data_IF_238007438613
#
_entry.id   IF_238007438613
#
_cell.length_a   1.000
_cell.length_b   1.000
_cell.length_c   1.000
_cell.angle_alpha   90.00
_cell.angle_beta   90.00
_cell.angle_gamma   90.00
#
_symmetry.space_group_name_H-M   'P 1'
#
loop_
_entity.id
_entity.type
_entity.pdbx_description
1 polymer ?
#
# COMPACT_ATOMS: atom_id res chain seq x y z
N UNK A 1 19.36 7.80 -3.15
CA UNK A 1 18.17 7.65 -2.34
C UNK A 1 17.20 9.02 -1.97
N UNK A 2 18.22 10.05 -1.55
CA UNK A 2 17.28 11.04 -0.93
C UNK A 2 16.86 12.05 -2.02
N UNK A 3 17.45 12.02 -2.96
CA UNK A 3 17.32 12.88 -4.78
C UNK A 3 15.96 12.67 -5.33
N UNK A 4 15.77 11.62 -4.90
CA UNK A 4 14.28 10.92 -5.96
C UNK A 4 13.39 11.47 -5.30
N UNK A 5 12.93 10.44 -4.00
CA UNK A 5 11.85 11.31 -2.98
C UNK A 5 11.42 12.74 -2.62
N UNK A 6 12.72 13.45 -2.37
CA UNK A 6 12.84 14.95 -2.41
C UNK A 6 12.53 16.10 -3.99
N UNK A 7 12.93 14.70 -5.09
CA UNK A 7 12.66 15.39 -6.42
C UNK A 7 10.84 15.34 -6.85
N UNK A 8 10.13 14.34 -6.06
CA UNK A 8 8.68 13.87 -6.66
C UNK A 8 8.06 14.94 -5.65
N UNK A 9 8.62 14.88 -4.77
CA UNK A 9 7.87 15.60 -3.62
C UNK A 9 7.69 17.35 -3.72
N UNK A 10 8.70 17.86 -4.87
CA UNK A 10 8.84 19.27 -5.41
C UNK A 10 8.18 19.24 -6.81
N UNK A 11 8.05 17.77 -7.34
CA UNK A 11 7.45 17.43 -8.68
C UNK A 11 5.46 18.18 -8.16
N UNK A 12 5.07 16.97 -7.01
CA UNK A 12 4.01 16.82 -6.72
C UNK A 12 3.08 17.99 -5.68
N UNK A 13 4.02 18.81 -4.69
CA UNK A 13 3.37 19.44 -4.45
C UNK A 13 4.22 20.56 -4.64
N UNK A 14 5.12 21.25 -5.28
CA UNK A 14 5.73 22.12 -6.09
C UNK A 14 7.17 23.00 -4.84
N UNK A 15 7.69 23.97 -5.55
CA UNK A 15 9.26 24.22 -4.35
C UNK A 15 8.66 25.15 -3.13
N UNK A 16 7.49 25.38 -3.23
CA UNK A 16 7.41 26.36 -1.85
C UNK A 16 7.70 25.56 -0.23
N UNK A 17 8.60 25.96 0.72
CA UNK A 17 8.94 25.14 1.88
C UNK A 17 7.52 24.30 2.60
N UNK A 18 7.95 23.51 2.73
CA UNK A 18 6.63 22.79 3.83
C UNK A 18 7.11 22.30 5.13
N UNK A 19 5.93 21.84 5.98
CA UNK A 19 6.25 21.33 7.68
C UNK A 19 5.89 20.07 6.74
N UNK A 20 6.70 19.18 7.06
CA UNK A 20 6.50 17.74 7.02
C UNK A 20 6.71 16.98 8.59
N UNK A 21 5.65 16.53 7.97
CA UNK A 21 4.79 15.71 9.66
C UNK A 21 5.02 14.14 9.36
N UNK A 22 6.48 13.70 9.99
CA UNK A 22 6.19 11.88 9.30
C UNK A 22 5.86 11.26 10.08
N UNK A 23 4.45 10.20 9.91
CA UNK A 23 3.64 9.57 10.96
C UNK A 23 4.00 8.23 10.07
N UNK A 24 4.80 7.95 9.59
CA UNK A 24 5.64 6.32 9.39
C UNK A 24 5.39 6.01 10.67
N UNK A 25 6.02 4.74 11.28
CA UNK A 25 6.64 4.14 12.28
C UNK A 25 8.12 4.34 12.06
N UNK A 26 8.63 4.13 13.01
CA UNK A 26 10.34 4.44 13.47
C UNK A 26 10.81 3.48 14.18
N UNK A 27 12.16 3.40 13.92
CA UNK A 27 12.84 2.37 14.52
C UNK A 27 13.05 0.84 13.85
N UNK A 28 12.32 0.11 13.96
CA UNK A 28 12.41 -0.89 13.09
C UNK A 28 12.27 -0.98 11.87
N UNK A 29 11.90 -0.34 11.02
CA UNK A 29 11.02 0.39 10.10
C UNK A 29 11.99 1.57 9.37
N UNK A 30 12.67 1.15 8.20
CA UNK A 30 13.39 1.79 7.73
C UNK A 30 12.81 3.09 7.02
N UNK A 31 11.52 2.91 6.70
CA UNK A 31 10.80 4.13 6.19
C UNK A 31 10.68 4.98 6.12
N UNK A 32 10.62 5.48 8.14
CA UNK A 32 9.85 6.62 8.63
C UNK A 32 11.55 7.10 8.59
N UNK A 33 12.72 6.60 9.04
CA UNK A 33 13.72 7.46 9.09
C UNK A 33 14.32 7.70 7.47
N UNK A 34 14.31 7.06 6.22
CA UNK A 34 14.51 7.29 5.17
C UNK A 34 13.57 8.53 4.79
N UNK A 35 12.49 8.46 4.83
CA UNK A 35 11.59 9.43 4.45
C UNK A 35 11.80 10.78 5.06
N UNK A 36 12.15 10.66 6.52
CA UNK A 36 12.83 12.03 7.35
C UNK A 36 13.84 12.81 6.43
N UNK A 37 14.91 12.30 6.13
CA UNK A 37 16.06 12.35 5.85
C UNK A 37 16.02 12.71 4.44
N UNK A 38 15.20 12.42 3.77
CA UNK A 38 15.05 12.53 2.20
C UNK A 38 14.01 14.29 2.10
N UNK A 39 13.35 13.99 3.19
CA UNK A 39 12.25 15.11 2.69
C UNK A 39 13.22 16.55 3.91
N UNK A 40 13.97 16.40 4.45
CA UNK A 40 14.74 17.56 5.07
C UNK A 40 15.57 18.68 3.85
N UNK A 41 15.06 17.74 2.51
CA UNK A 41 15.94 19.06 1.64
C UNK A 41 14.33 19.87 1.01
N UNK A 42 13.18 19.69 1.43
CA UNK A 42 12.28 20.29 0.90
C UNK A 42 11.51 20.95 2.05
N UNK A 43 11.89 21.24 3.64
CA UNK A 43 11.27 22.24 4.59
C UNK A 43 11.39 21.34 5.54
N UNK A 44 10.58 21.64 6.47
CA UNK A 44 10.98 21.02 7.78
C UNK A 44 10.52 19.91 8.46
N UNK A 45 11.17 19.06 8.91
CA UNK A 45 10.67 17.62 9.24
C UNK A 45 10.46 17.49 10.54
N UNK A 46 9.53 17.13 11.20
CA UNK A 46 8.92 16.52 12.85
C UNK A 46 8.54 15.00 12.38
N UNK A 47 9.55 13.91 12.47
CA UNK A 47 9.14 13.07 13.14
C UNK A 47 8.49 13.09 14.20
N UNK A 48 6.46 12.23 13.43
CA UNK A 48 6.22 12.24 14.84
C UNK A 48 5.79 10.77 15.45
N UNK A 49 6.09 10.04 14.29
CA UNK A 49 5.41 8.71 14.14
C UNK A 49 3.98 8.60 13.75
N UNK A 50 2.99 7.24 14.30
CA UNK A 50 1.70 7.44 14.11
C UNK A 50 1.30 7.79 15.46
N UNK A 51 1.44 8.88 15.99
CA UNK A 51 0.89 9.34 17.24
C UNK A 51 0.25 11.38 17.04
N UNK A 52 -1.23 10.58 16.62
CA UNK A 52 -2.53 11.23 16.32
C UNK A 52 -1.96 12.91 17.15
N UNK A 53 -2.11 12.72 18.65
CA UNK A 53 -1.75 13.80 19.73
C UNK A 53 -0.39 14.55 19.22
N UNK A 54 0.84 13.75 18.93
CA UNK A 54 1.64 15.06 18.41
C UNK A 54 1.91 15.45 17.30
N UNK A 55 0.99 14.57 16.41
CA UNK A 55 0.76 15.48 14.77
C UNK A 55 -0.19 16.93 15.17
N UNK A 56 -1.62 16.73 15.59
CA UNK A 56 -2.52 17.57 15.75
C UNK A 56 -1.81 18.57 16.85
N UNK A 57 -1.00 18.50 18.31
CA UNK A 57 -0.71 19.39 18.72
C UNK A 57 0.50 20.20 18.48
N UNK A 58 1.12 19.62 16.95
CA UNK A 58 2.75 19.88 16.28
C UNK A 58 1.76 21.02 15.56
N UNK A 59 0.57 20.49 14.84
CA UNK A 59 -0.31 21.76 14.01
C UNK A 59 -0.77 22.78 14.85
N UNK A 60 -1.11 22.13 15.58
CA UNK A 60 -2.14 24.23 16.72
C UNK A 60 -0.73 24.76 17.34
N UNK A 61 0.24 24.00 17.58
CA UNK A 61 1.16 24.98 17.86
C UNK A 61 2.26 25.96 16.55
N UNK A 62 2.20 25.40 15.51
CA UNK A 62 2.76 26.13 14.69
C UNK A 62 1.65 26.47 13.83
N UNK A 63 0.39 26.66 13.75
CA UNK A 63 -0.74 27.18 13.23
C UNK A 63 -0.75 27.22 11.61
N UNK A 64 -1.80 27.75 10.91
CA UNK A 64 -2.30 27.68 9.61
C UNK A 64 -1.72 28.28 8.89
N UNK A 65 -0.36 28.86 8.96
CA UNK A 65 0.14 30.01 8.32
C UNK A 65 0.85 29.17 7.42
N UNK A 66 1.41 27.65 7.53
CA UNK A 66 2.13 26.92 7.09
C UNK A 66 1.45 25.91 6.12
N UNK A 67 2.36 25.39 5.12
CA UNK A 67 1.84 23.83 4.24
C UNK A 67 2.45 22.73 4.53
N UNK A 68 1.47 21.60 4.96
CA UNK A 68 1.58 20.61 5.73
C UNK A 68 1.61 19.82 4.70
N UNK A 69 3.12 18.58 4.78
CA UNK A 69 2.60 17.11 4.21
C UNK A 69 3.19 16.81 5.26
N UNK A 70 1.78 15.73 5.23
CA UNK A 70 1.67 14.75 6.15
C UNK A 70 1.92 13.44 5.32
N UNK A 71 2.61 12.73 6.39
CA UNK A 71 3.45 11.31 5.40
C UNK A 71 3.38 10.50 5.91
N UNK A 72 3.04 8.68 5.84
CA UNK A 72 2.53 7.85 6.35
C UNK A 72 1.56 6.61 5.77
N UNK A 73 1.10 5.69 6.25
CA UNK A 73 0.36 4.73 5.94
C UNK A 73 -1.25 4.87 5.47
N UNK A 74 -1.67 4.32 4.35
CA UNK A 74 -3.04 5.29 4.17
C UNK A 74 -4.04 4.86 4.96
N UNK A 75 -4.12 3.98 5.53
CA UNK A 75 -5.29 3.41 6.69
C UNK A 75 -5.15 4.67 8.07
N UNK A 76 -3.67 4.50 8.52
CA UNK A 76 -3.28 5.78 9.65
C UNK A 76 -3.95 7.36 8.95
N UNK A 77 -3.54 7.54 7.95
CA UNK A 77 -3.66 8.91 7.63
C UNK A 77 -5.54 9.24 7.77
N UNK A 78 -6.52 7.88 7.40
CA UNK A 78 -7.74 8.05 7.40
C UNK A 78 -7.70 8.13 9.07
N UNK A 79 -7.70 7.49 9.53
CA UNK A 79 -7.45 7.42 11.18
C UNK A 79 -7.40 9.09 11.93
N UNK A 80 -6.49 9.22 11.56
CA UNK A 80 -5.77 10.64 11.76
C UNK A 80 -7.22 11.75 11.73
N UNK A 81 -7.77 11.80 10.23
CA UNK A 81 -8.58 12.92 9.57
C UNK A 81 -9.63 12.31 10.79
N UNK A 82 -10.29 11.17 10.98
CA UNK A 82 -11.12 11.13 11.86
C UNK A 82 -11.50 11.43 13.29
N UNK A 83 -10.22 11.08 13.64
CA UNK A 83 -10.07 11.53 15.35
C UNK A 83 -10.18 12.90 15.50
N UNK A 84 -9.28 13.59 14.35
CA UNK A 84 -9.71 15.14 14.83
C UNK A 84 -10.56 15.62 14.00
N UNK A 85 -11.45 15.08 13.82
CA UNK A 85 -12.71 15.49 13.36
C UNK A 85 -13.53 15.19 14.98
N UNK A 86 -13.25 13.98 15.23
CA UNK A 86 -14.07 13.66 16.65
C UNK A 86 -13.45 14.72 17.44
N UNK A 87 -12.57 15.18 17.76
CA UNK A 87 -12.02 16.54 18.89
C UNK A 87 -11.97 18.15 18.00
N UNK A 88 -13.17 17.82 17.05
CA UNK A 88 -12.94 19.44 16.36
C UNK A 88 -11.93 19.94 15.88
N UNK A 89 -10.93 19.26 15.43
CA UNK A 89 -9.50 19.93 14.74
C UNK A 89 -10.09 20.63 13.39
N UNK A 90 -9.80 22.44 13.30
CA UNK A 90 -10.48 23.08 12.61
C UNK A 90 -9.93 22.39 11.04
N UNK A 91 -9.80 21.78 10.25
CA UNK A 91 -9.09 21.11 9.14
C UNK A 91 -9.14 21.61 8.05
N UNK A 92 -9.87 22.56 7.87
CA UNK A 92 -10.53 24.01 6.55
C UNK A 92 -9.32 24.55 6.85
N UNK A 93 -8.89 25.12 7.90
CA UNK A 93 -8.26 26.31 8.04
C UNK A 93 -6.62 25.70 7.94
N UNK A 94 -6.16 24.81 7.38
CA UNK A 94 -4.65 23.75 6.86
C UNK A 94 -4.65 23.83 5.61
N UNK A 95 -3.26 24.46 5.39
CA UNK A 95 -3.39 23.79 4.15
C UNK A 95 -2.45 22.51 3.57
N UNK A 96 -3.00 21.02 3.92
CA UNK A 96 -2.21 20.20 3.84
C UNK A 96 -1.92 19.39 2.63
N UNK A 97 -1.13 18.57 2.32
CA UNK A 97 -0.80 17.56 1.47
C UNK A 97 -0.76 16.27 2.26
N UNK A 98 -0.68 15.14 1.56
CA UNK A 98 -0.52 13.52 1.32
C UNK A 98 0.52 13.37 0.87
N UNK A 99 1.69 12.25 1.46
CA UNK A 99 2.17 11.09 0.75
C UNK A 99 2.28 9.94 1.20
N UNK A 100 0.98 9.19 0.80
CA UNK A 100 1.00 7.87 0.96
C UNK A 100 2.21 6.42 0.29
N UNK A 101 2.63 5.74 1.70
CA UNK A 101 3.06 4.86 1.77
C UNK A 101 3.36 3.15 2.27
N UNK A 102 4.15 2.62 2.05
CA UNK A 102 4.42 1.38 2.67
C UNK A 102 3.04 0.26 2.16
N UNK A 103 1.76 0.26 2.33
CA UNK A 103 0.85 -0.12 1.89
C UNK A 103 -0.30 0.54 0.38
N UNK A 104 -1.18 -0.22 -0.42
CA UNK A 104 -1.43 0.02 -1.76
C UNK A 104 -2.89 0.75 -1.47
N UNK A 105 -3.36 1.79 -1.50
CA UNK A 105 -4.78 2.35 -1.71
C UNK A 105 -5.56 2.64 -2.83
N UNK A 106 -7.03 2.12 -2.34
CA UNK A 106 -7.98 2.77 -3.10
C UNK A 106 -8.11 3.88 -3.73
N UNK A 107 -8.76 4.22 -4.83
CA UNK A 107 -9.19 5.34 -5.44
C UNK A 107 -10.50 6.09 -4.35
N UNK A 108 -11.24 5.48 -3.70
CA UNK A 108 -12.29 5.89 -3.08
C UNK A 108 -11.56 6.02 -1.26
N UNK A 109 -10.69 5.56 -0.89
CA UNK A 109 -9.88 6.24 0.18
C UNK A 109 -9.18 7.46 -0.33
N UNK A 110 -8.56 7.75 -1.36
CA UNK A 110 -8.32 8.73 -1.59
C UNK A 110 -8.94 9.74 -2.01
N UNK A 111 -10.17 9.45 -2.34
CA UNK A 111 -11.52 10.98 -2.74
C UNK A 111 -12.13 10.76 -0.82
N UNK A 112 -11.86 10.03 -0.18
CA UNK A 112 -11.94 10.67 1.19
C UNK A 112 -10.77 11.33 1.87
N UNK A 113 -9.71 11.26 1.58
CA UNK A 113 -8.61 11.97 2.26
C UNK A 113 -8.57 13.40 1.47
N UNK A 114 -8.77 13.44 0.29
CA UNK A 114 -8.82 14.52 -0.58
C UNK A 114 -10.34 16.02 0.21
N UNK A 115 -11.14 14.84 0.93
CA UNK A 115 -12.23 16.26 1.39
C UNK A 115 -11.23 17.44 2.00
N UNK A 116 -10.27 16.41 3.27
CA UNK A 116 -9.42 17.67 3.79
C UNK A 116 -8.03 18.12 3.21
N UNK A 117 -7.35 16.94 2.54
CA UNK A 117 -6.12 17.35 1.57
C UNK A 117 -6.48 17.88 0.58
N UNK A 118 -5.49 19.21 0.09
CA UNK A 118 -5.39 19.58 -1.15
C UNK A 118 -4.98 18.59 -2.81
N UNK A 119 -4.16 17.71 -2.51
CA UNK A 119 -3.88 16.86 -3.03
C UNK A 119 -3.03 15.17 -1.97
N UNK A 120 -3.26 13.93 -2.94
CA UNK A 120 -2.90 13.00 -2.15
C UNK A 120 -2.31 12.08 -3.10
N UNK A 121 -0.71 11.70 -2.97
CA UNK A 121 0.13 11.10 -4.22
C UNK A 121 0.57 9.71 -3.40
N UNK A 122 1.42 8.91 -3.45
CA UNK A 122 1.88 7.51 -3.25
C UNK A 122 3.43 7.64 -3.70
N UNK A 123 3.82 6.95 -2.89
CA UNK A 123 5.44 6.11 -3.02
C UNK A 123 5.14 4.69 -2.79
N UNK A 124 5.92 4.25 -3.73
CA UNK A 124 6.75 2.90 -3.99
C UNK A 124 8.01 2.64 -3.62
N UNK A 125 8.27 1.50 -2.59
CA UNK A 125 9.47 1.66 -2.29
C UNK A 125 9.91 0.18 -1.45
N UNK A 126 11.02 -0.56 -1.18
CA UNK A 126 11.33 -1.87 -0.50
C UNK A 126 12.71 -1.81 -0.17
N UNK A 127 12.54 -1.74 1.22
CA UNK A 127 13.90 -1.74 2.38
C UNK A 127 15.13 -2.15 1.85
N UNK A 128 14.71 -3.36 1.20
CA UNK A 128 16.40 -3.82 1.00
C UNK A 128 16.03 -3.92 -0.38
N UNK A 129 15.65 -3.06 -1.09
CA UNK A 129 16.10 -2.38 -2.64
C UNK A 129 16.43 -0.82 -2.26
N UNK A 130 15.65 -0.19 -2.00
CA UNK A 130 15.63 1.43 -2.01
C UNK A 130 14.09 1.65 -1.45
N UNK A 131 14.31 2.83 -0.66
CA UNK A 131 12.84 3.47 -0.51
C UNK A 131 12.69 4.50 -1.11
N UNK A 132 11.83 4.89 -1.64
CA UNK A 132 11.40 5.86 -2.78
C UNK A 132 11.81 5.45 -3.76
N UNK A 133 11.38 4.44 -4.57
CA UNK A 133 11.73 4.01 -6.01
C UNK A 133 10.85 4.23 -6.83
N UNK A 134 9.53 4.53 -6.93
CA UNK A 134 8.68 4.71 -7.94
C UNK A 134 8.21 6.41 -6.54
N UNK A 135 7.20 6.72 -7.63
CA UNK A 135 5.94 7.90 -7.09
C UNK A 135 4.87 7.82 -8.08
N UNK A 136 3.75 8.00 -7.63
CA UNK A 136 2.88 8.54 -8.47
C UNK A 136 2.59 10.07 -8.97
N UNK A 137 2.00 10.23 -10.07
CA UNK A 137 1.92 11.05 -11.06
C UNK A 137 0.30 11.64 -11.34
N UNK A 138 0.03 12.82 -11.63
CA UNK A 138 -1.12 12.81 -12.14
C UNK A 138 -1.59 12.28 -13.25
N UNK A 139 -0.88 11.37 -14.13
CA UNK A 139 -1.19 10.77 -14.96
C UNK A 139 -1.33 9.32 -14.55
N UNK A 140 -0.50 8.69 -13.63
CA UNK A 140 -0.43 7.75 -12.75
C UNK A 140 -2.03 7.30 -12.32
N UNK A 141 -2.46 8.67 -11.27
CA UNK A 141 -3.55 8.61 -10.52
C UNK A 141 -5.05 8.63 -12.00
N UNK A 142 -4.95 9.46 -12.84
CA UNK A 142 -5.52 9.63 -14.07
C UNK A 142 -5.79 8.23 -14.74
N UNK A 143 -4.49 7.43 -15.00
CA UNK A 143 -4.72 6.14 -15.71
C UNK A 143 -5.60 5.23 -14.84
N UNK A 144 -5.23 5.16 -13.56
CA UNK A 144 -6.03 4.37 -12.46
C UNK A 144 -7.40 4.09 -12.21
N UNK A 145 -8.28 5.61 -12.38
CA UNK A 145 -9.05 5.90 -12.44
C UNK A 145 -9.82 5.31 -13.61
N UNK A 146 -9.40 5.76 -15.00
CA UNK A 146 -9.55 5.44 -16.38
C UNK A 146 -10.05 3.94 -16.33
N UNK A 147 -8.90 3.14 -15.57
CA UNK A 147 -8.60 1.48 -16.21
C UNK A 147 -9.88 0.85 -15.17
N UNK A 148 -10.48 1.63 -13.70
CA UNK A 148 -10.93 1.31 -12.79
C UNK A 148 -12.63 1.60 -13.82
N UNK A 149 -12.74 2.62 -14.58
CA UNK A 149 -14.21 3.30 -15.10
C UNK A 149 -14.22 2.27 -15.95
N UNK A 150 -13.44 1.77 -16.87
CA UNK A 150 -13.18 1.44 -18.22
C UNK A 150 -12.88 -0.32 -18.11
N UNK A 151 -13.32 -1.31 -18.05
CA UNK A 151 -12.44 -2.31 -17.97
C UNK A 151 -11.65 -3.25 -18.95
N UNK A 152 -12.10 -2.21 -20.18
CA UNK A 152 -11.97 -2.91 -21.62
C UNK A 152 -10.25 -2.37 -21.50
N UNK A 153 -9.84 -0.74 -20.59
CA UNK A 153 -8.68 -0.50 -20.82
C UNK A 153 -7.81 -1.41 -19.66
N UNK A 154 -8.53 -1.39 -18.79
CA UNK A 154 -8.05 -2.30 -17.51
C UNK A 154 -7.26 -3.51 -17.99
N UNK A 155 -7.91 -4.23 -19.20
CA UNK A 155 -7.49 -5.70 -19.57
C UNK A 155 -6.02 -5.37 -20.90
N UNK A 156 -6.46 -4.33 -21.40
CA UNK A 156 -5.64 -3.77 -22.47
C UNK A 156 -3.70 -3.30 -21.84
N UNK A 157 -4.10 -2.83 -20.65
CA UNK A 157 -2.99 -2.55 -20.05
C UNK A 157 -2.51 -3.42 -18.76
N UNK A 158 -3.39 -3.73 -18.27
CA UNK A 158 -2.49 -5.23 -16.87
C UNK A 158 -3.41 -6.26 -17.21
N UNK A 159 -4.01 -6.71 -18.38
CA UNK A 159 -4.63 -8.14 -18.25
C UNK A 159 -5.70 -8.73 -17.66
N UNK A 160 -6.24 -9.64 -17.52
CA UNK A 160 -7.40 -10.18 -17.14
C UNK A 160 -7.68 -10.32 -15.28
N UNK A 161 -6.62 -9.20 -14.72
CA UNK A 161 -6.27 -9.60 -13.15
C UNK A 161 -7.69 -9.89 -12.64
N UNK A 162 -8.51 -9.01 -13.00
CA UNK A 162 -9.60 -8.39 -11.76
C UNK A 162 -9.24 -7.30 -10.82
N UNK A 163 -8.06 -7.30 -10.51
CA UNK A 163 -7.43 -6.22 -9.37
C UNK A 163 -7.02 -5.06 -9.88
N UNK A 164 -6.88 -4.34 -9.15
CA UNK A 164 -6.73 -2.90 -9.71
C UNK A 164 -5.41 -2.35 -9.14
N UNK A 165 -4.51 -2.24 -9.92
CA UNK A 165 -2.66 -2.13 -9.53
C UNK A 165 -2.57 -0.56 -9.11
N UNK A 166 -1.67 -0.53 -8.29
CA UNK A 166 -0.99 1.00 -8.20
C UNK A 166 -0.33 1.25 -9.15
N UNK A 167 0.02 2.37 -9.47
CA UNK A 167 0.39 2.71 -10.64
C UNK A 167 1.69 4.17 -10.31
N UNK A 168 2.67 4.60 -11.05
CA UNK A 168 3.76 4.60 -10.34
C UNK A 168 4.60 4.91 -11.95
N UNK A 169 5.51 6.40 -11.73
CA UNK A 169 6.81 6.64 -12.68
C UNK A 169 7.95 6.21 -11.74
N UNK A 170 8.88 5.76 -12.33
CA UNK A 170 10.07 5.79 -11.77
C UNK A 170 11.21 6.22 -12.43
N UNK A 171 12.43 6.66 -12.06
CA UNK A 171 13.54 7.24 -12.90
C UNK A 171 14.50 6.27 -13.18
N UNK A 172 14.53 5.97 -14.74
CA UNK A 172 15.29 5.28 -15.16
C UNK A 172 16.71 5.08 -14.99
N UNK A 173 17.35 6.55 -14.88
CA UNK A 173 18.87 6.76 -13.97
C UNK A 173 18.83 6.40 -13.37
N UNK A 174 17.81 6.08 -12.47
CA UNK A 174 18.14 5.61 -10.65
C UNK A 174 18.25 4.25 -11.02
N UNK A 175 17.17 3.58 -11.47
CA UNK A 175 16.61 2.11 -10.88
C UNK A 175 16.34 1.96 -12.63
N UNK A 176 16.87 0.57 -12.81
CA UNK A 176 15.98 -0.73 -13.77
C UNK A 176 15.28 -1.28 -13.48
N UNK A 177 14.00 -1.59 -14.40
CA UNK A 177 13.30 -2.60 -13.33
C UNK A 177 12.30 -3.06 -14.76
N UNK A 178 13.18 -4.18 -14.47
CA UNK A 178 12.03 -5.36 -15.35
C UNK A 178 11.26 -6.54 -14.83
N UNK A 179 10.14 -7.43 -15.98
CA UNK A 179 9.46 -8.13 -15.05
C UNK A 179 9.87 -9.64 -15.31
N UNK A 180 9.89 -10.74 -14.96
CA UNK A 180 10.37 -12.11 -15.24
C UNK A 180 9.21 -12.81 -16.15
N UNK A 181 9.36 -14.00 -16.51
CA UNK A 181 8.51 -15.23 -16.96
C UNK A 181 7.40 -15.25 -16.08
N UNK A 182 7.42 -14.90 -14.61
CA UNK A 182 6.62 -15.22 -13.12
C UNK A 182 6.09 -13.86 -12.90
N UNK A 183 5.63 -13.07 -14.26
CA UNK A 183 4.99 -11.67 -13.65
C UNK A 183 5.46 -11.11 -12.63
N UNK A 184 6.88 -10.72 -11.81
CA UNK A 184 7.15 -10.84 -10.56
C UNK A 184 8.42 -9.17 -10.93
N UNK A 185 7.90 -8.54 -10.55
CA UNK A 185 9.16 -7.36 -10.66
C UNK A 185 10.19 -7.59 -10.16
N UNK A 186 11.51 -7.23 -11.15
CA UNK A 186 13.38 -7.92 -10.85
C UNK A 186 13.41 -5.95 -10.61
N UNK A 187 14.57 -5.69 -9.57
CA UNK A 187 14.83 -4.11 -9.53
C UNK A 187 16.33 -4.32 -9.94
N UNK A 188 17.47 -3.38 -10.33
CA UNK A 188 18.81 -3.10 -10.77
C UNK A 188 18.91 -1.37 -9.99
N UNK A 189 19.50 -1.08 -9.07
CA UNK A 189 19.63 0.31 -8.73
C UNK A 189 21.29 0.47 -9.54
N UNK A 190 20.95 1.42 -10.57
CA UNK A 190 21.83 2.35 -11.45
C UNK A 190 22.74 3.24 -11.23
N UNK A 191 22.10 3.47 -10.25
CA UNK A 191 22.77 4.78 -9.31
C UNK A 191 24.44 4.88 -9.37
N UNK A 192 25.40 5.67 -9.90
CA UNK A 192 26.99 5.48 -9.84
C UNK A 192 27.36 5.46 -8.35
N UNK A 193 26.43 5.98 -7.18
CA UNK A 193 27.48 6.18 -5.94
C UNK A 193 26.85 4.88 -5.29
N UNK A 194 26.16 3.46 -5.82
CA UNK A 194 25.94 2.73 -5.29
C UNK A 194 26.97 1.44 -5.07
N UNK A 195 27.08 1.20 -3.81
CA UNK A 195 28.19 -0.05 -3.75
C UNK A 195 27.61 -1.44 -3.66
N UNK A 196 26.41 -1.86 -3.49
CA UNK A 196 25.26 -2.72 -3.76
C UNK A 196 24.40 -2.66 -5.04
N UNK A 197 24.82 -2.61 -6.11
CA UNK A 197 23.77 -2.11 -7.07
C UNK A 197 22.77 -3.20 -7.21
N UNK A 198 22.17 -4.14 -6.60
CA UNK A 198 21.00 -5.41 -6.79
C UNK A 198 20.54 -5.84 -7.82
N UNK A 199 21.43 -6.27 -8.22
CA UNK A 199 21.27 -6.64 -9.86
C UNK A 199 19.98 -7.50 -9.86
N UNK A 200 19.14 -7.45 -10.86
CA UNK A 200 18.03 -8.36 -11.34
C UNK A 200 17.55 -8.84 -9.52
N UNK A 201 17.30 -8.17 -8.26
CA UNK A 201 16.91 -8.16 -7.29
C UNK A 201 15.09 -8.55 -7.34
N UNK A 202 14.85 -9.15 -6.63
CA UNK A 202 13.04 -9.61 -6.60
C UNK A 202 12.56 -9.29 -5.27
N UNK A 203 11.58 -8.55 -5.54
CA UNK A 203 10.88 -8.30 -4.51
C UNK A 203 9.58 -8.99 -3.93
N UNK A 204 9.53 -9.70 -4.63
CA UNK A 204 8.31 -10.76 -5.33
C UNK A 204 7.03 -9.94 -5.13
N UNK A 205 6.55 -8.66 -5.74
CA UNK A 205 6.03 -8.08 -6.32
C UNK A 205 5.88 -8.63 -7.51
N UNK A 206 3.73 -8.62 -8.03
CA UNK A 206 3.54 -8.90 -9.15
C UNK A 206 3.41 -7.66 -9.81
N UNK A 207 3.33 -7.69 -11.14
CA UNK A 207 3.82 -6.09 -11.80
C UNK A 207 3.96 -6.17 -13.36
N UNK A 208 4.11 -4.73 -13.54
CA UNK A 208 4.90 -4.91 -14.97
C UNK A 208 5.76 -3.56 -15.11
N UNK A 209 6.45 -3.21 -16.28
CA UNK A 209 6.87 -2.03 -16.94
C UNK A 209 6.11 -1.56 -18.20
N UNK A 210 5.91 -0.54 -18.54
CA UNK A 210 4.99 0.28 -19.55
C UNK A 210 5.91 1.55 -19.80
N UNK A 211 6.61 1.30 -20.91
CA UNK A 211 7.72 2.84 -21.48
C UNK A 211 6.40 3.89 -21.78
N UNK A 212 7.15 5.17 -21.76
CA UNK A 212 6.05 6.60 -21.89
C UNK A 212 5.62 6.26 -23.30
N UNK A 213 6.56 6.02 -24.42
CA UNK A 213 5.86 5.87 -25.97
C UNK A 213 4.76 4.81 -26.09
N UNK A 214 5.40 3.46 -25.16
CA UNK A 214 4.09 2.84 -25.31
C UNK A 214 2.79 2.62 -24.78
N UNK A 215 2.69 3.57 -23.33
CA UNK A 215 1.32 3.67 -22.86
C UNK A 215 0.77 4.72 -23.74
N UNK A 216 1.32 5.65 -24.39
CA UNK A 216 0.55 6.65 -25.47
C UNK A 216 -0.08 6.15 -26.27
N UNK A 217 0.89 5.27 -27.15
CA UNK A 217 0.30 4.24 -28.41
C UNK A 217 -1.12 3.32 -27.98
N UNK A 218 -0.91 2.79 -26.65
CA UNK A 218 -1.67 2.19 -26.01
C UNK A 218 -3.38 3.06 -25.71
N UNK A 219 -2.95 4.41 -25.13
CA UNK A 219 -4.42 5.34 -24.67
C UNK A 219 -4.66 5.66 -26.42
N UNK A 220 -3.71 6.14 -27.34
CA UNK A 220 -4.37 6.17 -28.25
C UNK A 220 -5.23 5.48 -29.21
N UNK A 221 -5.42 3.99 -28.70
CA UNK A 221 -6.09 2.92 -29.70
C UNK A 221 -7.64 3.12 -28.99
N UNK A 222 -7.64 4.04 -27.79
CA UNK A 222 -8.80 4.07 -27.36
C UNK A 222 -9.47 5.55 -27.59
N UNK A 223 -8.83 6.24 -28.78
CA UNK A 223 -9.08 7.75 -28.68
C UNK A 223 -8.46 8.58 -27.62
N UNK A 224 -7.82 8.50 -26.65
CA UNK A 224 -7.39 9.25 -25.23
C UNK A 224 -6.08 9.58 -25.76
N UNK A 225 -5.72 10.46 -25.20
CA UNK A 225 -4.48 11.58 -24.93
C UNK A 225 -3.58 11.60 -24.12
N UNK A 226 -2.95 11.66 -23.28
CA UNK A 226 -2.26 11.41 -21.76
C UNK A 226 -2.26 12.71 -21.32
N UNK A 227 -3.11 14.02 -22.02
CA UNK A 227 -3.48 15.28 -21.53
C UNK A 227 -4.87 15.09 -21.11
N UNK A 228 -5.64 14.02 -21.26
CA UNK A 228 -6.98 13.66 -20.93
C UNK A 228 -7.20 13.03 -19.41
N UNK A 229 -5.62 11.94 -19.31
CA UNK A 229 -5.75 11.69 -17.41
C UNK A 229 -5.54 12.67 -17.04
N UNK A 230 -5.47 13.99 -17.23
CA UNK A 230 -4.72 15.17 -16.36
C UNK A 230 -5.35 16.23 -16.31
N UNK A 231 -5.81 17.55 -15.04
CA UNK A 231 -6.21 18.99 -15.16
C UNK A 231 -5.04 19.58 -16.05
N UNK A 232 -5.91 20.10 -16.96
CA UNK A 232 -4.55 21.22 -18.17
C UNK A 232 -3.59 21.98 -17.63
N UNK A 233 -2.78 21.83 -16.65
CA UNK A 233 -2.00 22.94 -16.02
C UNK A 233 -0.96 22.24 -15.27
N UNK A 234 -0.95 21.04 -15.40
CA UNK A 234 0.94 20.02 -14.62
C UNK A 234 1.73 19.70 -15.99
N UNK A 235 2.65 19.95 -14.89
CA UNK A 235 3.91 19.49 -16.13
C UNK A 235 3.71 18.16 -16.39
N UNK A 236 4.53 17.16 -17.51
CA UNK A 236 4.12 16.01 -17.30
C UNK A 236 5.70 15.51 -17.63
N UNK A 237 6.43 14.47 -16.64
CA UNK A 237 7.17 14.28 -16.55
C UNK A 237 7.91 13.28 -17.86
N UNK A 238 8.41 12.89 -18.37
CA UNK A 238 8.64 11.40 -19.34
C UNK A 238 9.26 10.62 -18.74
N UNK A 239 8.56 9.53 -18.10
CA UNK A 239 9.81 8.61 -17.03
C UNK A 239 8.57 7.11 -17.50
N UNK A 240 8.90 6.28 -17.35
CA UNK A 240 8.54 4.02 -17.63
C UNK A 240 7.90 4.57 -16.75
N UNK A 241 6.76 4.01 -17.00
CA UNK A 241 5.69 3.44 -16.04
C UNK A 241 5.64 2.12 -15.30
N UNK A 242 5.42 1.78 -13.92
CA UNK A 242 5.86 0.73 -13.18
C UNK A 242 4.21 0.55 -12.89
N UNK A 243 3.41 -0.85 -12.36
CA UNK A 243 2.37 -1.39 -11.90
C UNK A 243 2.73 -2.21 -11.65
N UNK A 244 1.64 -2.27 -9.97
CA UNK A 244 1.64 -3.07 -9.00
C UNK A 244 0.57 -3.59 -8.46
N UNK A 245 0.21 -4.98 -8.40
CA UNK A 245 -0.66 -4.93 -8.00
C UNK A 245 -0.90 -5.68 -6.23
N UNK A 246 0.55 -6.05 -5.77
CA UNK A 246 0.78 -6.47 -4.44
C UNK A 246 1.73 -7.64 -4.88
N UNK A 247 1.90 -8.28 -3.88
CA UNK A 247 2.44 -9.41 -3.39
C UNK A 247 2.48 -10.63 -3.79
N UNK A 248 3.25 -11.51 -4.77
CA UNK A 248 2.96 -13.26 -5.46
C UNK A 248 2.56 -13.70 -4.76
N UNK A 249 3.18 -13.95 -3.16
CA UNK A 249 3.25 -14.47 -2.39
C UNK A 249 2.52 -15.10 -0.96
N UNK A 250 1.37 -13.89 -1.26
CA UNK A 250 -0.48 -13.77 -0.78
C UNK A 250 0.34 -13.08 0.54
N UNK A 251 1.34 -12.08 0.72
CA UNK A 251 1.60 -10.92 1.68
C UNK A 251 0.48 -10.14 1.60
N UNK A 252 -0.38 -9.98 2.84
CA UNK A 252 -1.01 -8.51 3.17
C UNK A 252 0.10 -7.49 4.19
N UNK A 253 -0.27 -6.42 3.68
CA UNK A 253 0.18 -5.76 4.31
C UNK A 253 -0.83 -4.51 5.39
N UNK A 254 -0.80 -4.61 6.38
CA UNK A 254 -1.58 -4.06 7.61
C UNK A 254 -1.05 -3.26 8.39
N UNK A 255 -1.35 -1.27 8.62
CA UNK A 255 -0.58 -1.03 8.89
C UNK A 255 1.22 -0.60 8.69
N UNK A 256 1.66 -1.26 7.52
CA UNK A 256 3.28 -1.69 7.81
C UNK A 256 3.69 -3.06 8.23
N UNK A 257 2.68 -3.73 8.94
CA UNK A 257 2.99 -4.87 8.79
C UNK A 257 3.17 -5.98 7.94
N UNK A 258 3.40 -6.40 7.53
CA UNK A 258 3.96 -7.69 6.60
C UNK A 258 3.28 -8.69 7.53
N UNK A 259 1.97 -9.30 7.12
CA UNK A 259 0.93 -10.57 7.43
C UNK A 259 1.19 -11.74 6.33
N UNK A 260 2.32 -12.84 6.64
CA UNK A 260 2.62 -14.02 5.97
C UNK A 260 1.02 -15.20 5.85
N UNK A 261 1.08 -15.47 4.70
CA UNK A 261 0.66 -17.06 4.92
C UNK A 261 1.25 -18.10 5.59
N UNK A 262 2.69 -18.27 5.57
CA UNK A 262 2.96 -19.05 6.62
C UNK A 262 3.12 -18.80 7.66
N UNK A 263 2.63 -17.69 8.22
CA UNK A 263 2.60 -17.46 9.45
C UNK A 263 1.39 -17.52 10.24
N UNK A 264 0.15 -17.54 9.10
CA UNK A 264 -0.95 -17.87 9.13
C UNK A 264 -1.36 -19.62 9.69
N UNK A 265 -0.74 -20.23 8.67
CA UNK A 265 -0.62 -21.87 8.48
C UNK A 265 0.01 -22.16 9.87
N UNK A 266 1.21 -21.88 10.10
CA UNK A 266 1.74 -22.02 11.45
C UNK A 266 1.07 -22.12 12.77
N UNK A 267 0.36 -20.34 12.68
CA UNK A 267 -1.06 -20.96 13.66
C UNK A 267 -2.19 -21.51 13.79
N UNK A 268 -2.75 -21.88 12.70
CA UNK A 268 -3.66 -22.87 12.61
C UNK A 268 -3.12 -24.61 12.98
N UNK A 269 -1.60 -24.74 12.35
CA UNK A 269 -1.44 -26.27 12.53
C UNK A 269 -0.82 -26.20 13.84
N UNK A 270 -0.30 -25.29 14.54
CA UNK A 270 -0.10 -25.71 16.28
C UNK A 270 -1.36 -26.16 17.21
N UNK A 271 -2.47 -25.99 16.67
CA UNK A 271 -3.29 -27.02 17.57
C UNK A 271 -3.80 -27.56 16.36
N UNK A 272 -3.24 -29.27 16.35
CA UNK A 272 -3.76 -30.12 16.29
C UNK A 272 -5.28 -30.28 15.78
N UNK A 273 -6.52 -30.13 16.83
CA UNK A 273 -7.97 -29.92 16.81
C UNK A 273 -8.32 -29.03 15.87
N UNK A 274 -7.45 -27.87 15.79
CA UNK A 274 -7.83 -26.85 15.00
C UNK A 274 -7.60 -26.72 13.22
N UNK A 275 -6.59 -27.78 13.07
CA UNK A 275 -5.98 -28.37 11.90
C UNK A 275 -6.85 -29.35 11.08
N UNK A 276 -7.63 -30.03 11.58
CA UNK A 276 -8.31 -31.08 11.83
C UNK A 276 -9.52 -30.44 10.93
N UNK A 277 -9.96 -29.39 11.27
CA UNK A 277 -11.16 -28.82 10.71
C UNK A 277 -11.20 -28.08 9.82
N UNK A 278 -9.61 -27.29 9.27
CA UNK A 278 -9.15 -26.19 8.22
C UNK A 278 -9.04 -27.27 6.98
N UNK A 279 -9.23 -27.14 5.90
CA UNK A 279 -9.17 -27.88 4.59
C UNK A 279 -8.32 -26.96 4.35
N UNK A 280 -8.24 -25.53 3.71
CA UNK A 280 -7.62 -24.26 3.33
C UNK A 280 -8.04 -23.40 3.59
N UNK A 281 -7.10 -22.24 3.58
CA UNK A 281 -7.55 -20.81 3.91
C UNK A 281 -6.66 -19.79 2.62
N UNK A 282 -7.38 -18.57 2.83
CA UNK A 282 -6.99 -17.37 1.83
C UNK A 282 -6.72 -16.42 2.77
N UNK A 283 -5.60 -15.49 2.90
CA UNK A 283 -5.35 -14.14 3.30
C UNK A 283 -6.15 -12.67 2.39
N UNK A 284 -6.32 -11.87 3.21
CA UNK A 284 -7.15 -11.04 2.11
C UNK A 284 -6.95 -9.80 3.14
N UNK A 285 -7.67 -8.23 2.51
CA UNK A 285 -7.66 -7.52 3.40
C UNK A 285 -9.41 -7.33 3.27
N UNK A 286 -9.88 -6.93 4.40
CA UNK A 286 -11.64 -6.91 4.50
C UNK A 286 -10.84 -5.14 4.87
N UNK A 287 -11.81 -4.30 4.38
CA UNK A 287 -12.55 -2.54 4.79
C UNK A 287 -13.55 -2.69 4.92
N UNK A 288 -13.89 -2.65 6.15
CA UNK A 288 -14.69 -2.16 6.66
C UNK A 288 -15.74 -0.88 6.83
N UNK A 289 -14.55 0.13 6.46
CA UNK A 289 -15.46 1.47 6.12
C UNK A 289 -14.49 1.71 5.51
N UNK A 290 -14.04 2.68 4.85
CA UNK A 290 -12.88 3.32 4.19
C UNK A 290 -11.68 3.41 5.25
N UNK A 291 -10.82 2.96 4.51
CA UNK A 291 -9.20 3.58 5.28
C UNK A 291 -9.27 2.54 6.45
N UNK A 292 -10.50 2.04 6.80
CA UNK A 292 -10.35 0.90 7.95
C UNK A 292 -10.45 -0.34 7.57
N UNK A 293 -8.69 -1.09 7.53
CA UNK A 293 -8.63 -2.35 7.11
C UNK A 293 -7.93 -2.65 7.96
N UNK A 294 -8.81 -4.59 7.93
CA UNK A 294 -8.26 -5.13 8.81
C UNK A 294 -7.26 -6.40 7.53
N UNK A 295 -6.82 -7.54 8.68
CA UNK A 295 -6.66 -8.82 7.66
C UNK A 295 -7.75 -9.78 7.71
N UNK A 296 -8.04 -10.46 6.71
CA UNK A 296 -9.16 -11.41 6.69
C UNK A 296 -8.46 -12.59 6.02
N UNK A 297 -8.68 -13.39 7.19
CA UNK A 297 -8.81 -15.05 6.54
C UNK A 297 -9.88 -15.45 6.70
N UNK A 298 -10.03 -15.75 5.11
CA UNK A 298 -11.11 -16.80 4.96
C UNK A 298 -10.62 -18.09 4.75
N UNK A 299 -11.33 -18.73 5.70
CA UNK A 299 -10.86 -20.51 6.13
C UNK A 299 -12.18 -21.12 5.57
N UNK A 300 -11.40 -22.36 4.75
CA UNK A 300 -12.12 -23.25 3.88
C UNK A 300 -12.25 -24.48 4.94
N UNK A 301 -13.60 -25.04 5.56
CA UNK A 301 -13.35 -25.56 6.75
C UNK A 301 -13.32 -27.31 6.16
N UNK A 302 -12.74 -28.19 6.68
CA UNK A 302 -12.64 -29.67 6.10
C UNK A 302 -14.09 -30.63 5.75
N UNK A 303 -14.87 -30.18 7.17
CA UNK A 303 -16.43 -30.83 6.75
C UNK A 303 -17.28 -29.44 7.53
N UNK A 304 -18.43 -29.44 7.43
CA UNK A 304 -19.64 -28.73 8.02
C UNK A 304 -19.23 -27.17 7.70
N UNK A 305 -20.23 -26.45 8.48
CA UNK A 305 -20.43 -24.76 8.20
C UNK A 305 -19.86 -24.27 9.38
N UNK A 306 -19.33 -24.52 10.14
CA UNK A 306 -18.36 -23.93 11.39
C UNK A 306 -19.38 -23.68 12.45
N UNK A 307 -18.44 -22.92 13.39
CA UNK A 307 -19.14 -22.08 14.51
C UNK A 307 -18.42 -21.07 14.97
N UNK A 308 -19.29 -20.19 15.55
CA UNK A 308 -18.23 -18.76 16.45
C UNK A 308 -17.59 -18.96 17.68
N UNK A 309 -17.46 -20.46 17.93
CA UNK A 309 -16.39 -21.00 18.93
C UNK A 309 -15.44 -21.42 17.82
N UNK A 310 -15.08 -22.09 17.18
CA UNK A 310 -14.36 -22.25 16.40
C UNK A 310 -13.44 -21.24 15.55
N UNK A 311 -14.29 -20.31 15.15
CA UNK A 311 -13.50 -18.86 14.50
C UNK A 311 -12.93 -18.07 15.40
N UNK A 312 -13.70 -18.13 16.92
CA UNK A 312 -12.67 -17.01 17.88
C UNK A 312 -11.25 -18.27 18.40
N UNK A 313 -11.39 -19.46 18.49
CA UNK A 313 -10.33 -20.42 18.69
C UNK A 313 -8.93 -20.18 17.38
N UNK A 314 -9.89 -20.07 16.06
CA UNK A 314 -8.87 -19.98 15.28
C UNK A 314 -7.81 -18.24 15.06
N UNK A 315 -9.43 -17.29 15.26
CA UNK A 315 -8.58 -16.13 15.18
C UNK A 315 -7.48 -15.61 16.25
N UNK A 316 -7.94 -16.45 17.28
CA UNK A 316 -7.07 -16.69 18.87
C UNK A 316 -5.66 -17.52 18.26
N UNK A 317 -5.75 -18.57 17.89
CA UNK A 317 -4.68 -19.36 17.59
C UNK A 317 -3.17 -18.37 16.68
N UNK A 318 -4.28 -17.90 15.40
CA UNK A 318 -3.67 -16.86 14.14
C UNK A 318 -2.66 -15.68 15.38
N UNK A 319 -3.47 -15.18 16.01
CA UNK A 319 -2.94 -14.00 15.97
C UNK A 319 -1.61 -13.77 17.42
N UNK A 320 -2.19 -14.98 18.21
CA UNK A 320 -0.78 -15.47 19.19
C UNK A 320 0.55 -16.25 18.69
N UNK A 321 -0.01 -16.44 17.29
CA UNK A 321 1.37 -17.11 16.54
C UNK A 321 1.84 -15.87 15.67
N UNK A 322 0.94 -14.92 15.16
CA UNK A 322 2.08 -13.40 14.70
C UNK A 322 2.41 -12.83 15.57
N UNK A 323 1.72 -12.70 16.96
CA UNK A 323 2.68 -12.38 18.13
C UNK A 323 3.58 -12.54 18.52
N UNK A 324 3.83 -14.39 18.37
CA UNK A 324 4.77 -14.42 18.53
C UNK A 324 6.13 -14.47 17.86
N UNK A 325 5.87 -15.04 16.50
CA UNK A 325 6.90 -14.48 15.26
C UNK A 325 7.23 -13.64 14.34
N UNK A 326 5.88 -12.79 14.09
CA UNK A 326 6.38 -11.64 13.61
C UNK A 326 6.82 -10.29 14.41
N UNK A 327 7.48 -9.72 14.10
CA UNK A 327 8.31 -8.59 14.97
C UNK A 327 7.47 -7.24 14.06
N UNK A 328 7.14 -7.21 12.98
CA UNK A 328 6.33 -6.39 12.70
C UNK A 328 4.99 -6.13 13.18
N UNK A 329 4.40 -7.26 13.05
CA UNK A 329 2.79 -7.20 14.27
C UNK A 329 3.59 -7.11 15.10
N UNK A 330 3.80 -7.33 16.00
CA UNK A 330 3.73 -7.17 17.54
C UNK A 330 4.31 -5.61 17.77
N UNK A 331 4.82 -4.88 16.58
CA UNK A 331 5.11 -3.61 16.65
C UNK A 331 3.78 -2.62 16.52
N UNK A 332 3.13 -3.08 15.46
CA UNK A 332 1.93 -2.80 14.97
C UNK A 332 0.42 -2.75 15.64
N UNK A 333 0.84 -3.65 16.25
CA UNK A 333 0.06 -4.54 17.71
C UNK A 333 0.33 -3.03 18.76
N UNK A 334 1.02 -2.55 19.06
CA UNK A 334 1.28 -1.75 20.21
C UNK A 334 0.64 -0.49 19.65
N UNK A 335 1.17 -0.16 18.66
CA UNK A 335 0.57 1.33 17.90
C UNK A 335 -1.05 1.28 17.88
N UNK A 336 -1.65 0.09 16.99
CA UNK A 336 -3.08 -0.32 16.68
C UNK A 336 -3.52 -1.74 16.94
N UNK A 337 -3.94 -2.01 17.91
CA UNK A 337 -4.23 -3.04 18.80
C UNK A 337 -5.73 -3.21 17.56
N UNK A 338 -6.98 -2.74 17.95
CA UNK A 338 -8.37 -2.59 16.90
C UNK A 338 -7.64 -3.50 15.72
N UNK A 339 -7.21 -2.37 14.54
CA UNK A 339 -6.80 -2.57 13.27
C UNK A 339 -6.15 -4.06 12.95
N UNK A 340 -5.11 -4.38 13.80
CA UNK A 340 -4.22 -5.49 13.61
C UNK A 340 -5.26 -6.88 13.80
N UNK A 341 -6.12 -7.00 14.66
CA UNK A 341 -6.98 -8.05 15.30
C UNK A 341 -7.25 -8.99 13.85
N UNK A 342 -6.84 -10.22 13.70
CA UNK A 342 -7.35 -10.91 12.43
C UNK A 342 -9.13 -11.17 12.78
N UNK A 343 -9.48 -10.92 11.27
CA UNK A 343 -11.24 -11.00 11.48
C UNK A 343 -11.24 -12.93 10.60
N UNK A 344 -11.69 -13.59 10.74
CA UNK A 344 -11.71 -15.12 10.53
C UNK A 344 -13.27 -15.55 10.00
N UNK A 345 -13.12 -15.70 8.92
CA UNK A 345 -14.19 -16.11 8.15
C UNK A 345 -14.81 -17.80 7.90
N UNK A 346 -15.46 -18.42 7.92
CA UNK A 346 -15.21 -19.65 8.04
C UNK A 346 -16.35 -19.80 7.19
N UNK A 347 -15.89 -20.65 6.04
CA UNK A 347 -16.75 -21.03 4.74
C UNK A 347 -16.64 -22.86 4.37
N UNK A 348 -18.09 -22.87 3.85
CA UNK A 348 -18.27 -24.46 3.60
C UNK A 348 -17.44 -24.85 2.52
N UNK A 349 -16.32 -26.36 2.43
CA UNK A 349 -15.83 -26.51 1.11
C UNK A 349 -16.54 -25.94 -0.33
N UNK A 350 -15.93 -25.81 -1.02
CA UNK A 350 -15.82 -25.40 -2.49
C UNK A 350 -17.10 -23.80 -2.57
N UNK A 351 -17.60 -23.24 -1.27
CA UNK A 351 -18.30 -21.98 -1.24
C UNK A 351 -17.53 -20.57 -1.02
N UNK A 352 -18.32 -19.24 -1.09
CA UNK A 352 -17.38 -18.40 -0.73
C UNK A 352 -16.06 -17.66 -1.73
N UNK A 353 -15.38 -17.54 -1.33
CA UNK A 353 -13.92 -17.10 -2.20
C UNK A 353 -13.61 -18.29 -2.78
N UNK A 354 -13.70 -19.78 -2.14
CA UNK A 354 -12.94 -21.01 -2.93
C UNK A 354 -14.19 -21.73 -3.59
N UNK A 355 -15.13 -20.85 -4.49
CA UNK A 355 -15.84 -21.63 -5.26
C UNK A 355 -15.62 -22.16 -6.46
N UNK A 356 -14.21 -21.31 -7.24
CA UNK A 356 -13.46 -21.57 -8.12
C UNK A 356 -12.56 -22.55 -8.28
N UNK A 357 -12.03 -23.72 -6.70
CA UNK A 357 -11.51 -24.45 -6.59
C UNK A 357 -11.60 -25.85 -6.44
N UNK A 358 -12.64 -26.29 -6.92
CA UNK A 358 -13.10 -27.69 -6.36
C UNK A 358 -12.53 -28.66 -6.98
N UNK A 359 -11.88 -28.28 -8.23
CA UNK A 359 -11.51 -29.53 -9.37
C UNK A 359 -9.50 -28.96 -9.03
N UNK A 360 -9.24 -27.93 -8.32
CA UNK A 360 -7.87 -27.59 -8.46
C UNK A 360 -6.90 -28.31 -7.03
N UNK A 361 -5.75 -29.43 -6.95
CA UNK A 361 -4.55 -29.78 -6.47
C UNK A 361 -3.73 -29.01 -5.46
N UNK A 362 -3.72 -27.21 -6.02
CA UNK A 362 -2.67 -26.45 -5.30
C UNK A 362 -3.67 -25.77 -4.85
N UNK A 363 -3.70 -25.42 -3.54
CA UNK A 363 -4.05 -24.28 -2.80
C UNK A 363 -3.67 -22.44 -3.35
N UNK A 364 -5.10 -21.75 -3.24
CA UNK A 364 -4.31 -20.37 -3.50
C UNK A 364 -4.70 -19.85 -2.13
N UNK A 365 -3.83 -19.28 -1.91
CA UNK A 365 -3.85 -18.12 -0.54
C UNK A 365 -4.29 -16.72 -0.87
N UNK A 366 -4.95 -16.70 -1.88
CA UNK A 366 -5.43 -14.93 -2.70
C UNK A 366 -6.72 -15.09 -2.76
N UNK A 367 -7.73 -14.23 -2.09
CA UNK A 367 -9.37 -14.03 -3.01
C UNK A 367 -9.14 -13.00 -4.25
N UNK A 368 -9.58 -13.07 -5.07
CA UNK A 368 -9.55 -12.29 -6.49
C UNK A 368 -10.05 -11.46 -6.00
#
# INVERSE_FOLDING_TARGET
MRRMISFFARYTFGDRPLVVLNAFSMGAWATGMTTAIALEGNGLVKATGPQIDKILGTMRQLGTAYRYLIVGYPPFLKLLLDEGEAIGHPWADYDMHALLGGESNSEALRDYLLRRFRSVFSGYGATDVEIGLAAETPVCIGLRRLAAARPEIATAFFGESGRSPMIFQYNPLLHHVETNDRGELLFTVTRHATLSPKVRYNVHDEGGVIRDDELRRRLAAFDIGLQDLVPSERRMVRMPYLYVFGRKDSTVSVMGANIYPADIEAGIYADPALAEQVLSFRLAIREERPGETRPLIDIQLARGDGSPALTDALAGAIARQLASQNADYQEAMKEYPALLVPVVELHARGTGPFAGDADRIKHRYVAA
#
